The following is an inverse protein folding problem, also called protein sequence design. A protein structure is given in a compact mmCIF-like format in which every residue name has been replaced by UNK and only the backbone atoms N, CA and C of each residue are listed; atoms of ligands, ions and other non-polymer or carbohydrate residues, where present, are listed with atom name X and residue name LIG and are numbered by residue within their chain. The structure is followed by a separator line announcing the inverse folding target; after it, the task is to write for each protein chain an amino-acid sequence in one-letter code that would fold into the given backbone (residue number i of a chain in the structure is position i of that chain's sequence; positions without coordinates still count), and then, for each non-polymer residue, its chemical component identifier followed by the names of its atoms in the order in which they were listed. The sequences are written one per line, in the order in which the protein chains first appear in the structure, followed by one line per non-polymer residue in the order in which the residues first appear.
data_IF_244472931387
#
_entry.id   IF_244472931387
#
_cell.length_a   1.000
_cell.length_b   1.000
_cell.length_c   1.000
_cell.angle_alpha   90.00
_cell.angle_beta   90.00
_cell.angle_gamma   90.00
#
_symmetry.space_group_name_H-M   'P 1'
#
loop_
_entity.id
_entity.type
_entity.pdbx_description
1 polymer ?
#
# COMPACT_ATOMS: atom_id res chain seq x y z
N UNK A 1 -36.55 -4.77 41.38
CA UNK A 1 -36.77 -3.46 39.98
C UNK A 1 -35.92 -4.70 39.50
N UNK A 2 -36.66 -5.62 37.92
CA UNK A 2 -37.85 -5.52 37.32
C UNK A 2 -37.27 -4.28 36.61
N UNK A 3 -37.41 -4.50 34.79
CA UNK A 3 -37.43 -3.90 33.69
C UNK A 3 -36.19 -3.62 33.00
N UNK A 4 -36.22 -4.34 32.09
CA UNK A 4 -36.56 -4.25 30.99
C UNK A 4 -35.96 -5.36 29.73
N UNK A 5 -35.93 -6.12 28.83
CA UNK A 5 -37.05 -5.77 28.04
C UNK A 5 -36.65 -4.64 26.85
N UNK A 6 -36.17 -5.20 25.05
CA UNK A 6 -36.96 -5.07 24.04
C UNK A 6 -35.72 -6.02 23.00
N UNK A 7 -36.55 -6.71 22.17
CA UNK A 7 -36.61 -7.36 20.50
C UNK A 7 -36.48 -6.63 19.74
N UNK A 8 -35.67 -6.20 18.94
CA UNK A 8 -36.14 -5.43 17.25
C UNK A 8 -34.65 -6.03 16.33
N UNK A 9 -35.04 -6.23 15.41
CA UNK A 9 -35.99 -6.94 14.44
C UNK A 9 -35.61 -7.58 13.30
N UNK A 10 -36.25 -8.89 12.90
CA UNK A 10 -36.71 -9.66 11.41
C UNK A 10 -36.35 -9.34 10.30
N UNK A 11 -35.62 -9.03 9.25
CA UNK A 11 -35.63 -8.96 8.03
C UNK A 11 -35.74 -9.95 7.74
N UNK A 12 -37.09 -10.38 7.04
CA UNK A 12 -37.23 -11.45 5.39
C UNK A 12 -36.95 -10.87 4.08
N UNK A 13 -36.50 -11.29 3.02
CA UNK A 13 -36.85 -11.33 2.06
C UNK A 13 -36.81 -12.66 0.82
N UNK A 14 -37.67 -12.64 0.65
CA UNK A 14 -38.05 -13.19 -1.06
C UNK A 14 -38.14 -14.39 -1.12
N UNK A 15 -39.00 -15.44 -1.31
CA UNK A 15 -39.43 -16.50 -1.97
C UNK A 15 -39.35 -16.06 -3.43
N UNK A 16 -38.99 -17.24 -4.18
CA UNK A 16 -38.62 -17.49 -5.70
C UNK A 16 -39.02 -18.64 -6.22
N UNK A 17 -39.87 -19.39 -5.91
CA UNK A 17 -40.25 -20.49 -6.54
C UNK A 17 -40.44 -20.24 -8.36
N UNK A 18 -40.01 -21.51 -9.22
CA UNK A 18 -40.23 -21.40 -10.43
C UNK A 18 -39.74 -22.65 -11.23
N UNK A 19 -40.70 -23.50 -11.11
CA UNK A 19 -41.06 -24.29 -12.22
C UNK A 19 -40.02 -25.10 -13.23
N UNK A 20 -40.47 -26.24 -13.32
CA UNK A 20 -39.97 -27.21 -14.29
C UNK A 20 -40.79 -27.28 -15.51
N UNK A 21 -40.28 -27.22 -16.74
CA UNK A 21 -40.58 -27.89 -17.86
C UNK A 21 -39.35 -28.52 -18.62
N UNK A 22 -39.62 -29.69 -19.03
CA UNK A 22 -38.96 -30.53 -19.68
C UNK A 22 -38.89 -30.00 -21.33
N UNK A 23 -37.77 -30.26 -22.13
CA UNK A 23 -37.87 -30.26 -23.41
C UNK A 23 -36.58 -31.16 -24.32
N UNK A 24 -37.02 -32.24 -24.88
CA UNK A 24 -35.90 -33.05 -25.66
C UNK A 24 -35.30 -31.84 -27.05
N UNK A 25 -34.10 -32.10 -27.20
CA UNK A 25 -33.14 -31.92 -28.63
C UNK A 25 -32.17 -32.99 -28.64
N UNK A 26 -32.26 -33.52 -29.60
CA UNK A 26 -30.88 -34.58 -30.13
C UNK A 26 -29.46 -33.75 -30.47
N UNK A 27 -28.51 -34.20 -30.47
CA UNK A 27 -27.02 -33.73 -31.16
C UNK A 27 -26.54 -32.69 -31.17
N UNK A 28 -26.08 -32.52 -29.78
CA UNK A 28 -24.75 -31.66 -30.08
C UNK A 28 -23.09 -32.29 -29.67
N UNK A 29 -22.39 -32.30 -30.66
CA UNK A 29 -21.06 -32.90 -30.23
C UNK A 29 -20.17 -32.52 -29.22
N UNK A 30 -19.93 -33.56 -28.23
CA UNK A 30 -18.88 -32.85 -27.02
C UNK A 30 -17.84 -32.18 -27.57
N UNK A 31 -17.86 -30.78 -27.29
CA UNK A 31 -17.01 -29.61 -26.96
C UNK A 31 -16.55 -29.66 -25.99
N UNK A 32 -15.52 -30.51 -24.90
CA UNK A 32 -15.12 -30.44 -23.67
C UNK A 32 -14.87 -28.71 -23.47
N UNK A 33 -15.96 -28.19 -22.63
CA UNK A 33 -15.89 -27.06 -21.93
C UNK A 33 -14.85 -27.66 -20.83
N UNK A 34 -13.32 -27.16 -20.94
CA UNK A 34 -13.34 -26.85 -19.77
C UNK A 34 -14.00 -25.98 -18.90
N UNK A 35 -14.19 -25.71 -17.30
CA UNK A 35 -14.83 -24.45 -16.90
C UNK A 35 -13.73 -23.67 -16.70
N UNK A 36 -13.37 -22.62 -17.70
CA UNK A 36 -13.04 -21.49 -17.46
C UNK A 36 -13.32 -21.19 -16.52
N UNK A 37 -12.90 -21.16 -15.09
CA UNK A 37 -12.88 -21.22 -13.50
C UNK A 37 -12.70 -19.44 -14.04
N UNK A 38 -13.51 -18.47 -14.02
CA UNK A 38 -13.57 -17.07 -14.23
C UNK A 38 -13.44 -17.31 -12.24
N UNK A 39 -11.83 -17.69 -12.25
CA UNK A 39 -11.10 -16.87 -10.89
C UNK A 39 -12.12 -15.25 -10.78
N UNK A 40 -12.75 -15.22 -9.86
CA UNK A 40 -12.86 -13.95 -9.81
C UNK A 40 -12.31 -13.03 -9.63
N UNK A 41 -11.67 -12.09 -10.75
CA UNK A 41 -10.88 -10.69 -10.72
C UNK A 41 -11.35 -10.31 -9.05
N UNK A 42 -10.86 -10.57 -8.12
CA UNK A 42 -10.82 -9.79 -7.09
C UNK A 42 -10.64 -8.57 -7.25
N UNK A 43 -12.07 -7.74 -7.58
CA UNK A 43 -12.03 -6.46 -7.74
C UNK A 43 -11.20 -5.99 -6.93
N UNK A 44 -9.90 -5.27 -7.11
CA UNK A 44 -8.90 -4.87 -6.23
C UNK A 44 -9.48 -3.27 -6.52
N UNK A 45 -10.21 -2.70 -5.33
CA UNK A 45 -10.98 -1.09 -5.53
C UNK A 45 -9.24 -0.27 -6.18
N UNK A 46 -9.81 0.77 -7.38
CA UNK A 46 -8.69 1.11 -7.56
C UNK A 46 -8.46 2.36 -7.15
N UNK A 47 -6.84 2.14 -6.52
CA UNK A 47 -6.47 3.16 -5.43
C UNK A 47 -5.84 4.59 -6.39
N UNK A 48 -6.33 5.64 -6.03
CA UNK A 48 -6.60 6.68 -6.94
C UNK A 48 -5.43 7.50 -6.12
N UNK A 49 -4.09 7.36 -6.80
CA UNK A 49 -2.95 8.20 -6.66
C UNK A 49 -2.81 9.44 -6.03
N UNK A 50 -2.03 9.69 -5.11
CA UNK A 50 -2.27 10.77 -4.27
C UNK A 50 -1.07 11.37 -3.72
N UNK A 51 0.22 10.52 -4.30
CA UNK A 51 1.55 11.31 -4.59
C UNK A 51 2.18 10.05 -5.20
N UNK A 52 3.66 11.33 -5.82
CA UNK A 52 4.40 10.66 -7.20
C UNK A 52 5.76 10.43 -5.92
N UNK A 53 5.94 9.51 -5.79
CA UNK A 53 6.86 9.66 -5.12
C UNK A 53 8.21 9.07 -5.98
N UNK A 54 8.13 8.65 -6.57
CA UNK A 54 9.47 8.51 -7.60
C UNK A 54 10.31 9.97 -8.23
N UNK A 55 9.29 11.29 -8.69
CA UNK A 55 9.71 11.69 -8.47
C UNK A 55 10.70 12.79 -7.61
N UNK A 56 10.36 12.09 -6.44
CA UNK A 56 11.15 12.87 -4.95
C UNK A 56 12.56 11.89 -5.30
N UNK A 57 12.55 11.11 -5.67
CA UNK A 57 14.15 10.16 -5.71
C UNK A 57 15.03 10.82 -6.47
N UNK A 58 15.76 10.84 -6.22
CA UNK A 58 17.29 11.90 -6.68
C UNK A 58 17.13 13.11 -5.98
N UNK A 59 16.24 14.26 -5.87
CA UNK A 59 16.25 15.34 -5.08
C UNK A 59 17.34 15.32 -3.83
N UNK A 60 17.88 16.81 -3.67
CA UNK A 60 18.13 17.08 -2.35
C UNK A 60 17.17 17.45 -1.25
N UNK A 61 17.66 17.23 -0.10
CA UNK A 61 16.88 17.36 1.12
C UNK A 61 16.08 19.17 0.83
N UNK A 62 16.92 19.80 0.54
CA UNK A 62 16.54 21.19 0.37
C UNK A 62 15.12 21.24 -0.86
N UNK A 63 15.46 20.11 -1.99
CA UNK A 63 14.43 20.03 -3.02
C UNK A 63 13.02 19.59 -2.67
N UNK A 64 13.46 18.81 -1.58
CA UNK A 64 11.95 17.73 -0.68
C UNK A 64 11.58 18.72 -0.24
N UNK A 65 11.98 19.84 0.72
CA UNK A 65 11.26 20.85 1.56
C UNK A 65 10.84 21.75 0.66
N UNK A 66 11.34 22.40 -0.84
CA UNK A 66 10.78 23.02 -1.54
C UNK A 66 9.60 21.91 -2.01
N UNK A 67 9.42 21.25 -2.64
CA UNK A 67 7.99 20.84 -3.04
C UNK A 67 7.39 19.67 -1.94
N UNK A 68 7.42 19.04 -0.91
CA UNK A 68 6.67 18.62 0.01
C UNK A 68 6.32 19.74 1.51
N UNK A 69 6.82 21.04 1.33
CA UNK A 69 6.87 21.77 2.45
C UNK A 69 7.93 21.46 3.37
N UNK A 70 7.28 21.85 4.97
CA UNK A 70 7.73 21.95 6.14
C UNK A 70 7.95 20.60 6.82
N UNK A 71 9.47 19.86 6.72
CA UNK A 71 9.78 18.99 7.42
C UNK A 71 9.02 18.62 8.87
N UNK A 72 8.59 17.72 9.26
CA UNK A 72 8.09 17.04 10.79
C UNK A 72 9.46 16.18 11.72
N UNK A 73 9.59 16.81 12.70
CA UNK A 73 10.18 16.34 13.53
C UNK A 73 9.65 14.41 13.87
N UNK A 74 10.71 14.03 13.70
CA UNK A 74 10.05 11.95 13.87
C UNK A 74 10.06 12.17 15.20
N UNK A 75 8.96 11.07 16.19
CA UNK A 75 9.61 11.16 17.37
C UNK A 75 10.17 10.20 18.09
N UNK A 76 10.75 10.93 18.90
CA UNK A 76 11.72 10.48 19.67
C UNK A 76 12.32 9.00 19.44
N UNK A 77 11.29 7.91 20.01
CA UNK A 77 11.67 6.67 19.72
C UNK A 77 11.59 5.81 18.03
N UNK A 78 11.86 7.09 17.32
CA UNK A 78 11.99 6.69 16.00
C UNK A 78 12.96 6.06 15.70
N UNK A 79 13.60 4.75 15.32
CA UNK A 79 14.62 3.99 14.62
C UNK A 79 14.67 3.53 13.34
N UNK A 80 15.52 4.09 12.45
CA UNK A 80 15.45 3.62 11.38
C UNK A 80 15.32 1.91 11.54
N UNK A 81 14.35 1.05 10.73
CA UNK A 81 14.62 -0.42 11.13
C UNK A 81 15.75 -0.75 10.24
N UNK A 82 16.14 0.12 9.55
CA UNK A 82 17.39 -0.50 8.62
C UNK A 82 18.71 -0.09 8.85
N UNK A 83 19.04 1.21 9.65
CA UNK A 83 20.02 1.10 10.58
C UNK A 83 21.04 0.30 10.63
N UNK A 84 21.73 0.10 9.87
CA UNK A 84 22.87 -0.78 10.15
C UNK A 84 23.91 -0.43 11.24
N UNK A 85 23.71 0.35 11.84
CA UNK A 85 24.72 0.29 13.61
C UNK A 85 26.06 0.55 13.09
N UNK A 86 26.27 1.12 12.12
CA UNK A 86 27.77 1.84 11.54
C UNK A 86 26.91 3.53 12.38
N UNK A 87 28.26 4.24 12.14
CA UNK A 87 28.00 5.85 12.24
C UNK A 87 28.01 6.01 11.07
N UNK A 88 26.85 6.32 10.83
CA UNK A 88 26.19 7.11 9.53
C UNK A 88 26.28 8.52 9.66
N UNK A 89 26.85 9.38 8.53
CA UNK A 89 26.40 10.70 8.23
C UNK A 89 25.00 10.75 7.91
N UNK A 90 24.34 10.11 7.70
CA UNK A 90 22.86 10.14 7.10
C UNK A 90 22.12 10.61 8.63
N UNK A 91 21.18 11.41 7.57
CA UNK A 91 20.33 12.20 9.01
C UNK A 91 18.19 11.70 8.41
N UNK A 92 17.79 11.89 8.79
CA UNK A 92 16.16 11.71 8.87
C UNK A 92 15.56 12.81 8.78
N UNK A 93 14.70 12.79 8.05
CA UNK A 93 13.12 14.21 7.71
C UNK A 93 12.14 13.14 7.50
N UNK A 94 11.21 13.69 8.40
CA UNK A 94 9.80 12.98 7.76
C UNK A 94 8.65 14.54 7.15
N UNK A 95 7.95 13.39 6.31
CA UNK A 95 7.21 14.75 5.20
C UNK A 95 5.79 14.06 5.56
N UNK A 96 5.06 14.61 4.93
CA UNK A 96 3.41 14.60 4.44
C UNK A 96 3.02 15.14 3.21
N UNK A 97 2.24 14.24 2.24
CA UNK A 97 1.92 14.56 1.02
C UNK A 97 1.08 13.55 0.94
N UNK A 98 0.04 13.80 -0.21
CA UNK A 98 -0.90 13.05 -0.35
C UNK A 98 -1.36 12.06 0.47
N UNK A 99 -1.64 12.26 1.64
CA UNK A 99 -2.10 11.67 2.94
C UNK A 99 -0.57 10.39 3.26
N UNK A 100 -0.13 10.08 2.25
CA UNK A 100 0.95 9.78 3.13
C UNK A 100 1.58 10.37 3.97
N UNK A 101 2.66 9.46 4.91
CA UNK A 101 3.99 10.52 5.76
C UNK A 101 4.60 9.72 5.42
N UNK A 102 6.27 10.39 4.41
CA UNK A 102 7.93 10.07 4.04
C UNK A 102 8.42 10.44 4.83
N UNK A 103 9.38 9.25 5.24
CA UNK A 103 10.70 9.62 6.07
C UNK A 103 11.94 9.58 5.09
N UNK A 104 12.25 10.27 4.66
CA UNK A 104 13.76 11.18 3.87
C UNK A 104 15.24 10.61 4.53
N UNK A 105 15.56 9.36 3.85
CA UNK A 105 17.01 9.30 4.56
C UNK A 105 17.94 10.19 4.01
N UNK A 106 18.76 10.72 4.12
CA UNK A 106 19.24 11.70 3.79
C UNK A 106 21.01 11.76 4.26
N UNK A 107 22.50 12.48 3.32
CA UNK A 107 23.35 12.57 3.94
C UNK A 107 23.79 13.76 4.55
N UNK A 108 24.11 14.27 5.43
CA UNK A 108 23.95 15.19 6.06
C UNK A 108 25.23 16.33 5.31
N UNK A 109 25.96 15.92 5.11
CA UNK A 109 26.93 16.76 4.24
C UNK A 109 26.78 16.75 2.91
N UNK A 110 26.49 16.39 2.38
CA UNK A 110 25.83 16.66 1.00
C UNK A 110 24.50 17.02 0.44
N UNK A 111 23.69 16.72 1.72
CA UNK A 111 22.30 16.93 1.03
C UNK A 111 21.30 16.32 0.40
N UNK A 112 22.17 15.15 -0.12
CA UNK A 112 21.16 14.99 -0.91
C UNK A 112 20.37 13.07 -0.47
N UNK A 113 19.23 12.88 -0.99
CA UNK A 113 18.31 12.14 -0.57
C UNK A 113 19.11 10.56 -1.01
N UNK A 114 19.20 9.48 0.03
CA UNK A 114 19.33 8.26 -0.41
C UNK A 114 18.41 7.30 -0.65
N UNK A 115 17.22 7.53 0.43
CA UNK A 115 15.81 6.63 -0.03
C UNK A 115 14.78 7.18 0.80
N UNK A 116 13.76 6.69 0.91
CA UNK A 116 12.36 7.38 1.36
C UNK A 116 11.51 6.02 1.70
N UNK A 117 11.07 6.13 2.74
CA UNK A 117 10.52 5.27 3.38
C UNK A 117 9.10 5.97 3.59
N UNK A 118 8.11 5.30 2.75
CA UNK A 118 6.82 5.34 2.79
C UNK A 118 6.05 4.60 3.74
N UNK A 119 5.57 5.33 5.09
CA UNK A 119 5.04 4.85 6.17
C UNK A 119 3.64 4.55 5.83
N UNK A 120 3.31 3.11 6.07
CA UNK A 120 1.55 2.21 5.55
C UNK A 120 1.98 0.51 6.29
N UNK A 121 0.61 0.59 6.37
CA UNK A 121 0.34 -0.92 6.95
C UNK A 121 0.01 -1.89 6.12
N UNK A 122 -0.49 -1.48 4.94
CA UNK A 122 -0.77 -2.50 3.67
C UNK A 122 -0.31 -2.04 2.04
N UNK A 123 0.44 -2.59 1.80
CA UNK A 123 1.71 -3.03 0.76
C UNK A 123 1.01 -2.18 -1.18
N UNK A 124 -0.41 -2.66 -0.93
CA UNK A 124 -1.28 -2.41 -2.50
C UNK A 124 -1.48 -1.19 -2.24
N UNK A 125 -1.79 -0.42 -1.07
CA UNK A 125 -2.37 0.40 -0.93
C UNK A 125 -1.38 1.67 -1.14
N UNK A 126 0.12 1.46 -0.50
CA UNK A 126 1.28 2.19 -0.08
C UNK A 126 1.17 2.40 -1.84
N UNK A 127 1.63 1.13 -2.64
CA UNK A 127 2.20 1.17 -3.78
C UNK A 127 1.29 2.25 -4.61
N UNK A 128 -0.40 1.94 -4.76
CA UNK A 128 -0.89 2.73 -5.59
C UNK A 128 -1.11 4.19 -5.31
N UNK A 129 -1.03 4.52 -3.81
CA UNK A 129 -0.67 5.94 -3.57
C UNK A 129 0.45 6.59 -3.81
N UNK A 130 1.19 6.37 -3.46
CA UNK A 130 2.44 6.80 -3.86
C UNK A 130 2.96 6.56 -5.54
N UNK A 131 2.20 6.01 -6.33
CA UNK A 131 2.06 6.01 -7.57
C UNK A 131 3.77 5.18 -7.97
N UNK A 132 4.12 4.15 -7.03
CA UNK A 132 5.01 2.99 -7.59
C UNK A 132 4.58 1.74 -7.99
N UNK A 133 5.39 1.08 -8.30
CA UNK A 133 5.72 0.09 -9.52
C UNK A 133 6.72 -1.19 -9.26
N UNK A 134 6.31 -1.99 -8.90
CA UNK A 134 7.66 -2.98 -8.07
C UNK A 134 8.34 -3.36 -9.37
N UNK A 135 8.02 -3.78 -10.61
CA UNK A 135 9.02 -3.55 -12.03
C UNK A 135 9.93 -1.93 -12.60
N UNK A 136 10.03 -0.84 -12.18
CA UNK A 136 10.32 0.02 -12.06
C UNK A 136 11.76 0.40 -12.75
N UNK A 137 12.73 0.82 -13.19
CA UNK A 137 13.92 0.80 -14.06
C UNK A 137 14.91 1.44 -12.67
N UNK A 138 14.00 2.69 -12.52
CA UNK A 138 14.77 3.90 -11.90
C UNK A 138 14.91 3.50 -10.28
N UNK A 139 14.42 2.79 -9.58
CA UNK A 139 14.40 2.56 -8.08
C UNK A 139 13.84 0.88 -8.06
N UNK A 140 14.22 0.96 -6.82
CA UNK A 140 13.43 -0.62 -5.77
C UNK A 140 13.01 -0.59 -4.67
N UNK A 141 11.96 -1.01 -4.67
CA UNK A 141 10.90 -0.84 -3.49
C UNK A 141 11.20 -2.46 -2.71
N UNK A 142 10.63 -1.92 -1.57
CA UNK A 142 11.69 -2.88 -0.76
C UNK A 142 10.33 -2.96 0.92
N UNK A 143 9.93 -3.97 1.05
CA UNK A 143 8.59 -4.05 2.20
C UNK A 143 9.87 -3.70 3.69
N UNK A 144 9.49 -2.90 4.65
CA UNK A 144 10.06 -2.43 5.68
C UNK A 144 8.76 -2.94 6.81
N UNK A 145 9.77 -4.05 7.66
CA UNK A 145 8.57 -4.54 9.20
C UNK A 145 9.38 -4.12 10.09
N UNK A 146 8.07 -4.36 10.90
CA UNK A 146 8.65 -3.40 12.27
C UNK A 146 9.58 -4.20 13.05
N UNK A 147 10.26 -3.88 14.06
CA UNK A 147 11.49 -4.52 14.30
C UNK A 147 11.36 -5.33 15.85
N UNK A 148 9.64 -4.76 16.36
CA UNK A 148 9.40 -5.42 17.32
C UNK A 148 8.27 -6.47 16.58
N UNK A 149 7.49 -6.47 15.46
CA UNK A 149 6.86 -7.40 14.84
C UNK A 149 6.75 -7.67 13.82
N UNK A 150 8.44 -8.77 13.46
CA UNK A 150 8.85 -8.76 11.51
C UNK A 150 7.78 -9.81 10.65
N UNK A 151 6.14 -9.44 11.14
CA UNK A 151 4.97 -10.22 10.16
C UNK A 151 4.42 -8.50 9.83
N UNK A 152 4.45 -7.56 10.98
CA UNK A 152 3.95 -6.26 10.19
C UNK A 152 4.43 -5.61 9.59
N UNK A 153 3.95 -5.01 8.65
CA UNK A 153 4.33 -4.00 7.43
C UNK A 153 4.30 -2.52 8.30
N UNK A 154 5.54 -1.99 8.25
CA UNK A 154 5.80 -0.50 9.04
C UNK A 154 5.77 0.25 7.65
N UNK A 155 5.90 -0.13 6.50
CA UNK A 155 5.85 0.44 4.98
C UNK A 155 6.76 0.17 4.22
N UNK A 156 6.71 0.54 3.06
CA UNK A 156 8.22 0.55 1.90
C UNK A 156 9.07 1.76 1.97
N UNK A 157 10.30 1.18 1.54
CA UNK A 157 11.73 1.64 1.41
C UNK A 157 11.44 1.60 -0.09
N UNK A 158 11.86 2.86 -0.72
CA UNK A 158 12.28 3.10 -2.38
C UNK A 158 13.58 3.67 -2.19
N UNK A 159 14.02 2.88 -2.79
CA UNK A 159 15.50 3.67 -3.09
C UNK A 159 15.96 3.73 -4.56
N UNK A 160 16.67 5.08 -5.05
CA UNK A 160 17.18 4.92 -6.57
C UNK A 160 18.26 4.00 -6.99
N UNK A 161 18.19 3.72 -8.39
CA UNK A 161 18.99 2.57 -8.77
C UNK A 161 19.78 3.05 -9.29
N UNK A 162 19.77 4.40 -9.94
CA UNK A 162 20.61 5.11 -11.11
C UNK A 162 21.29 6.14 -9.95
N UNK A 163 21.61 5.96 -8.95
CA UNK A 163 22.47 7.15 -8.53
C UNK A 163 24.00 7.02 -8.78
#
# INVERSE_FOLDING_TARGET
MVGGGRQWATSLHLSAVFVAATGWGLAGCSGAHEPTQVVGATTHAAITPTANVPVLLGLSIDELRSSLGTAHALPTQYLDPLSTGVASTDSLLAFRTGGLQLVATYNARTRQVRDLLVLGQQEDSIMGQASLRSSARGYLVMPVFRPDSPNRLLGLRVLATNQ
#
